data_IF_031434243488
#
_entry.id   IF_031434243488
#
_cell.length_a   1.000
_cell.length_b   1.000
_cell.length_c   1.000
_cell.angle_alpha   90.00
_cell.angle_beta   90.00
_cell.angle_gamma   90.00
#
_symmetry.space_group_name_H-M   'P 1'
#
loop_
_entity.id
_entity.type
_entity.pdbx_description
1 polymer ?
#
# COMPACT_ATOMS: atom_id res chain seq x y z
N UNK A 1 12.06 9.62 2.05
CA UNK A 1 11.11 9.28 3.43
C UNK A 1 10.35 7.96 3.12
N UNK A 2 9.56 7.46 1.96
CA UNK A 2 8.93 6.24 2.07
C UNK A 2 10.23 5.28 2.07
N UNK A 3 11.26 5.80 1.74
CA UNK A 3 11.91 4.66 1.63
C UNK A 3 12.63 4.43 2.96
N UNK A 4 12.92 5.25 4.01
CA UNK A 4 13.27 5.08 5.19
C UNK A 4 12.25 4.25 5.90
N UNK A 5 10.80 4.18 5.84
CA UNK A 5 9.74 3.52 6.50
C UNK A 5 9.72 1.49 5.88
N UNK A 6 10.00 1.65 4.43
CA UNK A 6 10.57 0.52 4.68
C UNK A 6 11.62 -0.20 4.91
N UNK A 7 12.86 0.55 5.12
CA UNK A 7 14.07 0.28 6.19
C UNK A 7 13.97 0.07 7.34
N UNK A 8 12.76 0.53 8.17
CA UNK A 8 12.58 0.15 9.53
C UNK A 8 11.75 -1.25 9.28
N UNK A 9 10.48 -1.62 8.52
CA UNK A 9 9.87 -2.17 8.10
C UNK A 9 10.78 -3.33 7.84
N UNK A 10 11.50 -3.63 7.18
CA UNK A 10 12.49 -4.86 7.02
C UNK A 10 13.47 -4.90 8.24
N UNK A 11 13.80 -4.32 9.03
CA UNK A 11 14.50 -4.57 10.59
C UNK A 11 14.41 -5.78 10.92
N UNK A 12 15.10 -6.49 11.37
CA UNK A 12 15.29 -7.88 11.65
C UNK A 12 14.64 -8.31 13.13
N UNK A 13 14.47 -7.08 13.96
CA UNK A 13 13.82 -7.05 15.12
C UNK A 13 12.37 -7.46 14.92
N UNK A 14 12.27 -6.22 13.77
CA UNK A 14 10.35 -6.05 13.62
C UNK A 14 10.05 -7.61 12.47
N UNK A 15 10.57 -8.43 11.94
CA UNK A 15 10.61 -9.21 10.76
C UNK A 15 10.50 -10.88 11.69
N UNK A 16 11.43 -10.54 12.62
CA UNK A 16 11.37 -11.81 13.70
C UNK A 16 10.28 -11.99 14.67
N UNK A 17 9.83 -10.34 15.44
CA UNK A 17 8.65 -10.29 16.33
C UNK A 17 7.33 -10.66 15.33
N UNK A 18 7.19 -9.96 14.05
CA UNK A 18 5.64 -10.74 13.32
C UNK A 18 5.33 -11.74 12.75
N UNK A 19 7.21 -12.51 12.48
CA UNK A 19 7.09 -13.69 11.96
C UNK A 19 5.99 -14.81 13.27
N UNK A 20 7.09 -14.68 14.69
CA UNK A 20 6.28 -15.24 15.91
C UNK A 20 5.03 -14.95 16.22
N UNK A 21 4.44 -13.36 15.56
CA UNK A 21 3.35 -13.32 15.89
C UNK A 21 2.13 -13.98 14.98
N UNK A 22 2.38 -14.10 13.88
CA UNK A 22 1.94 -15.04 12.49
C UNK A 22 1.96 -16.44 12.60
N UNK A 23 3.17 -16.72 13.57
CA UNK A 23 3.29 -18.49 13.58
C UNK A 23 1.84 -18.58 14.69
N UNK A 24 1.80 -17.42 16.14
CA UNK A 24 1.52 -18.23 17.18
C UNK A 24 -0.41 -17.85 16.52
N UNK A 25 -0.71 -16.62 16.33
CA UNK A 25 -1.83 -15.98 16.10
C UNK A 25 -2.75 -16.70 14.92
N UNK A 26 -1.32 -17.11 14.17
CA UNK A 26 -2.16 -17.57 12.68
C UNK A 26 -2.09 -19.41 12.57
N UNK A 27 -1.52 -19.95 13.55
CA UNK A 27 -1.89 -21.26 13.76
C UNK A 27 -3.12 -21.52 14.48
N UNK A 28 -3.30 -20.38 15.80
CA UNK A 28 -4.93 -20.70 16.29
C UNK A 28 -5.78 -20.68 15.18
N UNK A 29 -5.70 -19.32 14.35
CA UNK A 29 -6.87 -18.96 13.20
C UNK A 29 -6.90 -20.25 12.72
N UNK A 30 -5.52 -20.69 11.96
CA UNK A 30 -5.84 -21.84 11.20
C UNK A 30 -6.38 -22.77 11.65
N UNK A 31 -6.44 -23.18 12.72
CA UNK A 31 -6.71 -24.32 13.52
C UNK A 31 -8.57 -24.33 13.59
N UNK A 32 -8.69 -22.82 13.60
CA UNK A 32 -10.44 -22.65 13.96
C UNK A 32 -11.18 -22.63 12.53
N UNK A 33 -10.30 -22.31 11.75
CA UNK A 33 -10.80 -21.79 10.19
C UNK A 33 -10.96 -23.28 8.93
N UNK A 34 -9.88 -24.15 9.67
CA UNK A 34 -9.55 -25.16 8.62
C UNK A 34 -9.18 -26.31 9.51
N UNK A 35 -9.41 -26.36 10.30
CA UNK A 35 -9.60 -27.84 11.61
C UNK A 35 -10.06 -28.94 10.74
N UNK A 36 -11.69 -28.49 10.63
CA UNK A 36 -12.24 -29.97 10.29
C UNK A 36 -11.90 -29.58 8.34
N UNK A 37 -11.24 -28.98 8.05
CA UNK A 37 -11.05 -29.36 6.14
C UNK A 37 -9.53 -30.19 5.95
N UNK A 38 -8.84 -29.75 6.99
CA UNK A 38 -7.92 -30.55 7.33
C UNK A 38 -7.84 -32.45 7.28
N UNK A 39 -8.88 -32.53 8.19
CA UNK A 39 -9.29 -33.79 8.15
C UNK A 39 -10.25 -34.69 7.01
N UNK A 40 -10.48 -33.77 5.95
CA UNK A 40 -11.39 -34.34 4.99
C UNK A 40 -10.71 -34.52 3.71
N UNK A 41 -10.49 -35.46 2.68
CA UNK A 41 -10.08 -36.04 1.61
C UNK A 41 -10.14 -35.11 0.72
N UNK A 42 -9.31 -33.79 0.75
CA UNK A 42 -9.22 -32.43 -0.75
C UNK A 42 -8.80 -30.81 -0.38
N UNK A 43 -7.99 -30.72 -0.19
CA UNK A 43 -7.20 -29.09 -0.45
C UNK A 43 -7.81 -28.68 -1.52
N UNK A 44 -8.49 -27.65 -2.12
CA UNK A 44 -8.41 -26.90 -3.10
C UNK A 44 -7.38 -26.10 -3.43
N UNK A 45 -7.54 -25.10 -4.14
CA UNK A 45 -6.63 -23.93 -4.58
C UNK A 45 -7.19 -22.64 -3.72
N UNK A 46 -8.74 -22.72 -3.18
CA UNK A 46 -9.24 -21.66 -2.46
C UNK A 46 -8.63 -21.97 -1.09
N UNK A 47 -8.68 -23.09 -0.49
CA UNK A 47 -8.31 -23.52 0.82
C UNK A 47 -7.00 -22.78 1.24
N UNK A 48 -5.95 -23.07 0.14
CA UNK A 48 -4.58 -23.17 0.37
C UNK A 48 -4.46 -21.59 0.27
N UNK A 49 -5.10 -20.79 -0.35
CA UNK A 49 -5.24 -19.23 -0.74
C UNK A 49 -5.46 -18.63 1.10
N UNK A 50 -6.68 -19.22 1.29
CA UNK A 50 -7.38 -18.87 3.02
C UNK A 50 -6.18 -19.13 3.77
N UNK A 51 -5.39 -20.65 3.69
CA UNK A 51 -4.50 -20.20 4.94
C UNK A 51 -3.07 -19.69 4.87
N UNK A 52 -3.14 -19.14 3.33
CA UNK A 52 -1.73 -18.44 3.20
C UNK A 52 -2.17 -16.74 3.55
N UNK A 53 -3.46 -16.41 3.91
CA UNK A 53 -3.99 -15.28 4.28
C UNK A 53 -3.85 -15.35 5.82
N UNK A 54 -4.36 -16.46 6.27
CA UNK A 54 -4.42 -16.92 7.94
C UNK A 54 -3.04 -16.56 8.67
N UNK A 55 -2.12 -16.80 7.90
CA UNK A 55 -0.40 -16.30 8.14
C UNK A 55 -0.10 -15.06 7.91
N UNK A 56 -0.49 -14.59 6.84
CA UNK A 56 -0.50 -13.16 6.06
C UNK A 56 -0.36 -12.17 6.82
N UNK A 57 -1.97 -12.23 7.09
CA UNK A 57 -2.77 -11.38 7.93
C UNK A 57 -1.96 -10.59 8.74
N UNK A 58 -1.77 -11.26 9.94
CA UNK A 58 -1.41 -10.83 11.35
C UNK A 58 -0.08 -10.79 11.25
N UNK A 59 0.82 -11.34 10.09
CA UNK A 59 2.39 -10.79 9.64
C UNK A 59 2.17 -9.77 9.37
N UNK A 60 1.45 -9.30 8.34
CA UNK A 60 1.02 -7.88 7.96
C UNK A 60 1.03 -6.69 8.74
N UNK A 61 0.22 -6.77 9.83
CA UNK A 61 -0.61 -6.13 10.57
C UNK A 61 0.52 -5.74 11.95
N UNK A 62 1.26 -6.70 12.29
CA UNK A 62 2.28 -6.65 13.13
C UNK A 62 3.81 -5.60 12.86
N UNK A 63 4.03 -5.75 11.80
CA UNK A 63 4.76 -5.13 10.81
C UNK A 63 4.29 -3.75 10.65
N UNK A 64 3.46 -3.67 9.93
CA UNK A 64 2.93 -2.06 10.17
C UNK A 64 2.72 -1.26 11.64
N UNK A 65 2.18 -1.88 12.46
CA UNK A 65 2.11 -1.28 13.55
C UNK A 65 3.24 -1.30 14.40
N UNK A 66 4.09 -2.04 13.98
CA UNK A 66 5.64 -1.84 14.57
C UNK A 66 6.54 -0.72 13.92
N UNK A 67 6.14 -0.79 12.72
CA UNK A 67 6.76 0.21 11.66
C UNK A 67 6.45 1.81 12.07
N UNK A 68 5.50 1.47 12.40
CA UNK A 68 4.44 3.26 12.70
C UNK A 68 4.67 3.63 14.50
N UNK A 69 5.15 2.55 15.46
CA UNK A 69 4.89 2.81 16.36
C UNK A 69 6.80 3.29 16.24
N UNK A 70 7.87 3.01 15.62
CA UNK A 70 9.08 3.14 15.72
C UNK A 70 9.03 4.69 14.64
N UNK A 71 8.33 4.76 14.01
CA UNK A 71 8.15 6.25 12.98
C UNK A 71 7.70 7.17 14.08
N UNK A 72 7.26 7.21 14.71
CA UNK A 72 5.87 7.79 15.71
C UNK A 72 6.90 8.28 16.97
N UNK A 73 7.88 7.53 17.40
CA UNK A 73 9.22 7.13 18.31
C UNK A 73 10.30 8.02 17.55
N UNK A 74 10.57 8.35 16.44
CA UNK A 74 11.90 8.94 15.78
C UNK A 74 11.34 9.88 15.02
N UNK A 75 9.86 10.93 15.24
CA UNK A 75 9.35 11.62 14.56
C UNK A 75 9.03 12.06 13.23
N UNK A 76 9.53 10.90 12.97
CA UNK A 76 9.10 10.15 11.13
C UNK A 76 7.66 10.65 11.02
N UNK A 77 7.22 10.87 9.71
CA UNK A 77 6.05 11.24 9.26
C UNK A 77 5.20 9.42 8.61
N UNK A 78 4.17 9.25 9.11
CA UNK A 78 3.30 7.88 9.03
C UNK A 78 3.30 8.01 7.15
N UNK A 79 3.46 6.30 7.07
CA UNK A 79 3.14 6.47 5.73
C UNK A 79 1.90 6.73 5.08
N UNK A 80 1.07 6.83 6.08
CA UNK A 80 -0.41 7.40 5.11
C UNK A 80 -0.18 8.86 4.96
N UNK A 81 0.37 9.51 5.71
CA UNK A 81 1.06 10.86 5.46
C UNK A 81 1.95 11.14 4.54
N UNK A 82 2.67 10.08 4.40
CA UNK A 82 3.98 9.95 2.85
C UNK A 82 3.01 9.60 1.68
N UNK A 83 1.99 8.71 1.78
CA UNK A 83 0.71 8.53 0.40
C UNK A 83 0.26 9.68 0.54
N UNK A 84 -0.58 10.35 0.92
CA UNK A 84 -1.21 12.15 0.74
C UNK A 84 -0.62 12.72 0.28
N UNK A 85 1.11 12.72 0.85
CA UNK A 85 1.93 13.83 -0.48
C UNK A 85 2.03 13.49 -1.14
N UNK A 86 2.30 12.22 -1.73
CA UNK A 86 2.51 11.66 -3.06
C UNK A 86 1.20 11.68 -4.05
N UNK A 87 0.25 11.47 -3.41
CA UNK A 87 -1.52 11.46 -4.01
C UNK A 87 -1.24 13.11 -4.83
N UNK A 88 -1.31 13.83 -3.25
CA UNK A 88 -1.31 15.08 -3.65
C UNK A 88 -0.61 15.96 -4.89
N UNK A 89 0.79 15.33 -4.23
CA UNK A 89 1.99 16.09 -5.63
C UNK A 89 1.60 15.29 -6.78
N UNK A 90 0.57 13.93 -7.44
CA UNK A 90 1.05 13.56 -8.55
C UNK A 90 -0.79 14.36 -8.97
N UNK A 91 -1.67 14.34 -8.46
CA UNK A 91 -2.96 15.47 -8.02
C UNK A 91 -2.75 16.63 -9.28
N UNK A 92 -1.73 17.82 -8.38
CA UNK A 92 -1.16 19.04 -8.66
C UNK A 92 -0.01 19.19 -9.97
N UNK A 93 -0.04 17.85 -10.44
CA UNK A 93 1.00 17.67 -11.53
C UNK A 93 0.55 17.35 -13.06
N UNK A 94 -0.77 16.60 -12.55
CA UNK A 94 -2.03 16.24 -13.51
C UNK A 94 -2.78 17.42 -14.18
N UNK A 95 -3.13 18.32 -12.94
CA UNK A 95 -3.44 19.46 -13.05
C UNK A 95 -3.24 20.84 -13.61
N UNK A 96 -1.42 20.68 -13.35
CA UNK A 96 -0.48 21.61 -14.25
C UNK A 96 -1.03 21.68 -15.20
N UNK A 97 -0.52 20.13 -15.57
CA UNK A 97 0.05 20.00 -17.03
C UNK A 97 -1.78 19.85 -17.82
N UNK A 98 -2.62 19.37 -17.40
CA UNK A 98 -4.15 19.65 -18.17
C UNK A 98 -4.33 20.95 -18.50
N UNK A 99 -3.92 22.06 -17.35
CA UNK A 99 -4.01 23.64 -17.17
C UNK A 99 -3.13 24.22 -18.56
N UNK A 100 -1.95 23.37 -18.58
CA UNK A 100 -1.06 24.25 -19.76
C UNK A 100 -1.48 24.20 -21.00
N UNK A 101 -1.90 22.26 -21.49
CA UNK A 101 -2.06 21.81 -22.45
C UNK A 101 -3.54 22.95 -22.96
N UNK A 102 -4.59 22.70 -22.00
CA UNK A 102 -5.58 23.90 -22.40
C UNK A 102 -5.26 25.16 -22.84
N UNK A 103 -4.67 25.98 -22.34
CA UNK A 103 -4.34 27.39 -22.49
C UNK A 103 -3.50 27.27 -23.67
N UNK A 104 -2.70 26.57 -23.72
CA UNK A 104 -1.80 26.21 -24.91
C UNK A 104 -2.80 25.91 -26.31
N UNK A 105 -3.97 25.02 -26.15
CA UNK A 105 -5.16 24.46 -26.94
C UNK A 105 -5.93 26.21 -27.70
N UNK A 106 -5.99 26.78 -26.63
CA UNK A 106 -6.88 28.53 -26.53
C UNK A 106 -6.04 29.22 -27.61
N UNK A 107 -4.89 29.25 -27.07
CA UNK A 107 -3.89 30.05 -27.93
C UNK A 107 -3.73 29.65 -29.51
N UNK A 108 -3.84 28.01 -29.83
CA UNK A 108 -3.46 27.97 -31.20
C UNK A 108 -5.38 27.98 -31.83
N UNK A 109 -6.58 28.09 -30.94
CA UNK A 109 -7.71 27.94 -31.88
C UNK A 109 -8.02 29.44 -32.11
N UNK A 110 -7.37 30.50 -31.44
CA UNK A 110 -7.51 31.95 -31.47
C UNK A 110 -6.59 32.03 -32.73
N UNK A 111 -5.40 31.74 -32.78
CA UNK A 111 -4.73 31.94 -33.85
C UNK A 111 -5.68 31.60 -35.32
N UNK A 112 -5.56 30.09 -35.29
CA UNK A 112 -6.45 29.58 -36.24
C UNK A 112 -7.98 30.64 -36.79
N UNK A 113 -8.93 31.44 -35.51
CA UNK A 113 -9.74 31.97 -36.07
C UNK A 113 -9.38 33.35 -36.75
N UNK A 114 -8.35 33.92 -36.28
CA UNK A 114 -8.07 34.95 -36.87
C UNK A 114 -7.32 35.02 -38.12
N UNK A 115 -6.65 33.51 -38.63
CA UNK A 115 -6.25 33.47 -39.82
C UNK A 115 -7.34 33.50 -41.34
N UNK A 116 -8.62 33.11 -40.73
CA UNK A 116 -9.57 32.95 -41.87
C UNK A 116 -10.35 33.77 -41.61
N UNK A 117 -10.27 35.31 -40.62
CA UNK A 117 -10.74 36.44 -41.35
C UNK A 117 -9.98 37.29 -41.78
N UNK A 118 -8.91 37.10 -42.47
CA UNK A 118 -8.02 37.77 -43.62
C UNK A 118 -8.50 37.13 -44.92
#
# INVERSE_FOLDING_TARGET
MISGWFKIALQKNILTRAIKIALVVGSILMLINHGDVMLSDGLSIKEYIKITLTYLVPYCVSTYSSTEAICAAENMPSINQLIWELLKKKGCELVHCSKTVFNSLIIRLQQIKNNQNI
#
